data_IF_517833399859
#
_entry.id   IF_517833399859
#
_cell.length_a   1.000
_cell.length_b   1.000
_cell.length_c   1.000
_cell.angle_alpha   90.00
_cell.angle_beta   90.00
_cell.angle_gamma   90.00
#
_symmetry.space_group_name_H-M   'P 1'
#
loop_
_entity.id
_entity.type
_entity.pdbx_description
1 polymer ?
#
# COMPACT_ATOMS: atom_id res chain seq x y z
N UNK A 1 19.22 13.42 -27.92
CA UNK A 1 19.28 11.88 -26.86
C UNK A 1 19.41 10.84 -27.99
N UNK A 2 20.59 9.77 -27.40
CA UNK A 2 20.70 8.89 -28.70
C UNK A 2 19.66 7.53 -28.08
N UNK A 3 19.19 7.24 -29.59
CA UNK A 3 18.32 6.17 -29.49
C UNK A 3 18.55 5.08 -28.48
N UNK A 4 19.95 4.75 -27.90
CA UNK A 4 20.80 3.57 -27.55
C UNK A 4 20.53 3.49 -26.02
N UNK A 5 20.27 4.29 -25.64
CA UNK A 5 20.01 4.67 -24.12
C UNK A 5 18.71 4.54 -23.54
N UNK A 6 17.99 4.01 -24.43
CA UNK A 6 16.40 4.09 -23.77
C UNK A 6 15.95 2.69 -23.32
N UNK A 7 17.48 1.63 -23.66
CA UNK A 7 16.80 -0.44 -23.21
C UNK A 7 17.66 -0.08 -21.91
N UNK A 8 18.38 0.77 -21.46
CA UNK A 8 18.72 0.60 -20.55
C UNK A 8 18.02 1.37 -19.21
N UNK A 9 17.83 2.30 -19.32
CA UNK A 9 16.97 3.01 -18.05
C UNK A 9 15.48 1.95 -17.88
N UNK A 10 15.41 1.73 -19.04
CA UNK A 10 13.98 0.75 -18.65
C UNK A 10 14.24 -0.22 -17.70
N UNK A 11 15.49 -0.92 -18.33
CA UNK A 11 15.58 -2.19 -17.00
C UNK A 11 15.88 -1.79 -15.86
N UNK A 12 16.64 -0.42 -15.52
CA UNK A 12 16.78 -0.01 -13.93
C UNK A 12 15.35 0.10 -13.18
N UNK A 13 14.16 0.95 -14.35
CA UNK A 13 13.02 1.30 -13.72
C UNK A 13 12.35 -0.48 -13.23
N UNK A 14 12.56 -1.47 -13.90
CA UNK A 14 11.90 -2.48 -13.31
C UNK A 14 12.86 -3.36 -12.92
N UNK A 15 13.81 -3.33 -12.76
CA UNK A 15 15.05 -3.64 -11.51
C UNK A 15 14.68 -3.62 -10.51
N UNK A 16 14.13 -4.62 -9.30
CA UNK A 16 13.81 -4.94 -8.10
C UNK A 16 12.15 -4.66 -7.95
N UNK A 17 11.69 -4.05 -8.72
CA UNK A 17 9.94 -3.78 -8.61
C UNK A 17 8.98 -5.47 -8.93
N UNK A 18 9.81 -6.87 -9.04
CA UNK A 18 9.28 -7.80 -8.74
C UNK A 18 9.28 -8.28 -7.76
N UNK A 19 9.70 -7.79 -6.48
CA UNK A 19 9.97 -8.10 -5.17
C UNK A 19 8.56 -7.18 -4.71
N UNK A 20 8.40 -6.36 -5.18
CA UNK A 20 7.01 -5.52 -4.37
C UNK A 20 6.00 -5.93 -4.77
N UNK A 21 6.13 -6.66 -6.58
CA UNK A 21 4.64 -7.22 -7.19
C UNK A 21 4.66 -7.95 -6.88
N UNK A 22 5.31 -9.21 -6.13
CA UNK A 22 5.30 -10.82 -5.46
C UNK A 22 4.71 -10.39 -4.44
N UNK A 23 5.51 -9.74 -3.23
CA UNK A 23 5.10 -9.57 -1.84
C UNK A 23 3.40 -9.35 -1.88
N UNK A 24 3.23 -8.14 -2.71
CA UNK A 24 1.67 -7.84 -3.23
C UNK A 24 0.62 -8.54 -3.67
N UNK A 25 0.96 -9.65 -4.45
CA UNK A 25 0.28 -10.63 -4.68
C UNK A 25 0.27 -11.95 -3.90
N UNK A 26 1.21 -12.11 -2.95
CA UNK A 26 1.16 -12.84 -1.86
C UNK A 26 0.41 -12.89 -1.03
N UNK A 27 0.36 -11.17 -0.73
CA UNK A 27 -0.56 -10.51 0.33
C UNK A 27 -1.66 -10.77 0.05
N UNK A 28 -2.49 -10.05 -1.18
CA UNK A 28 -3.32 -10.46 -1.59
C UNK A 28 -3.98 -11.60 -1.30
N UNK A 29 -3.39 -12.95 -1.50
CA UNK A 29 -3.66 -14.27 -1.47
C UNK A 29 -4.33 -14.30 -0.15
N UNK A 30 -2.98 -14.36 0.54
CA UNK A 30 -3.45 -14.47 2.62
C UNK A 30 -4.67 -13.42 2.80
N UNK A 31 -4.38 -12.65 2.25
CA UNK A 31 -5.73 -11.57 2.99
C UNK A 31 -7.05 -12.49 2.25
N UNK A 32 -7.01 -12.98 0.65
CA UNK A 32 -8.19 -13.96 0.16
C UNK A 32 -8.47 -15.21 1.21
N UNK A 33 -7.63 -16.21 1.72
CA UNK A 33 -7.31 -17.19 2.68
C UNK A 33 -8.43 -17.00 4.01
N UNK A 34 -7.59 -15.53 4.29
CA UNK A 34 -7.81 -15.55 5.45
C UNK A 34 -9.74 -15.17 5.68
N UNK A 35 -10.11 -14.43 4.52
CA UNK A 35 -12.03 -14.64 4.67
C UNK A 35 -12.57 -15.43 4.73
N UNK A 36 -11.98 -16.88 4.61
CA UNK A 36 -12.74 -17.72 4.97
C UNK A 36 -12.32 -18.65 6.45
N UNK A 37 -11.18 -18.35 7.15
CA UNK A 37 -11.01 -18.86 8.02
C UNK A 37 -10.98 -18.50 9.38
N UNK A 38 -11.26 -16.90 9.32
CA UNK A 38 -11.11 -15.58 10.85
C UNK A 38 -12.82 -14.90 10.24
N UNK A 39 -13.67 -14.92 11.61
CA UNK A 39 -14.49 -14.16 11.38
C UNK A 39 -14.15 -12.16 11.20
N UNK A 40 -13.37 -12.10 10.25
CA UNK A 40 -12.79 -10.56 9.46
C UNK A 40 -13.51 -10.07 8.89
N UNK A 41 -15.16 -10.70 8.70
CA UNK A 41 -16.07 -9.96 7.90
C UNK A 41 -17.08 -9.70 8.77
N UNK A 42 -17.43 -10.02 9.84
CA UNK A 42 -18.28 -9.75 10.99
C UNK A 42 -18.20 -8.01 11.33
N UNK A 43 -19.12 -7.15 11.40
CA UNK A 43 -19.16 -5.97 12.25
C UNK A 43 -19.56 -5.29 11.20
N UNK A 44 -18.86 -3.66 11.70
CA UNK A 44 -18.95 -2.19 10.92
C UNK A 44 -18.59 -1.19 11.25
N UNK A 45 -18.41 -0.13 10.77
CA UNK A 45 -17.74 1.35 11.16
C UNK A 45 -18.19 2.02 10.06
N UNK A 46 -18.89 3.27 10.89
CA UNK A 46 -19.31 4.18 9.84
C UNK A 46 -20.51 3.78 8.73
N UNK A 47 -21.34 2.70 9.00
CA UNK A 47 -22.60 2.11 8.44
C UNK A 47 -21.88 1.67 7.33
N UNK A 48 -20.30 1.00 7.53
CA UNK A 48 -19.92 0.31 6.10
C UNK A 48 -19.64 -0.92 6.71
N UNK A 49 -20.17 -2.11 5.65
CA UNK A 49 -19.25 -3.63 6.43
C UNK A 49 -17.55 -3.63 6.44
N UNK A 50 -17.19 -4.42 7.39
CA UNK A 50 -16.05 -4.72 7.75
C UNK A 50 -15.23 -5.47 6.46
N UNK A 51 -16.13 -6.09 5.65
CA UNK A 51 -15.64 -6.94 4.10
C UNK A 51 -15.10 -5.12 3.29
N UNK A 52 -16.02 -4.11 3.01
CA UNK A 52 -15.25 -3.55 3.08
C UNK A 52 -14.14 -2.33 3.21
N UNK A 53 -14.27 -2.33 4.24
CA UNK A 53 -13.19 -1.78 4.71
C UNK A 53 -11.57 -2.68 4.60
N UNK A 54 -11.85 -4.26 4.53
CA UNK A 54 -11.01 -5.13 4.24
C UNK A 54 -10.58 -4.77 3.25
N UNK A 55 -11.24 -5.28 1.70
CA UNK A 55 -10.62 -5.08 0.62
C UNK A 55 -10.16 -3.11 0.46
N UNK A 56 -10.86 -2.27 0.70
CA UNK A 56 -10.34 -0.89 0.58
C UNK A 56 -8.64 -0.95 1.06
N UNK A 57 -8.44 -1.75 2.82
CA UNK A 57 -7.04 -1.82 2.81
C UNK A 57 -6.12 -2.38 2.59
N UNK A 58 -7.06 -3.64 1.55
CA UNK A 58 -5.96 -4.04 0.79
C UNK A 58 -5.22 -3.68 -0.28
N UNK A 59 -6.33 -2.64 -1.28
CA UNK A 59 -6.86 -2.26 -2.61
C UNK A 59 -5.61 -0.98 -2.63
N UNK A 60 -5.86 -0.06 -1.49
CA UNK A 60 -4.60 1.01 -1.34
C UNK A 60 -3.41 1.04 -1.31
N UNK A 61 -2.58 0.17 -0.62
CA UNK A 61 -1.53 -0.34 -0.85
C UNK A 61 -1.15 -0.79 -2.16
N UNK A 62 -1.94 -1.83 -2.84
CA UNK A 62 -1.34 -1.75 -4.29
C UNK A 62 -1.66 -0.92 -5.18
N UNK A 63 -2.86 -0.11 -5.73
CA UNK A 63 -2.29 1.10 -6.27
C UNK A 63 -1.58 1.87 -5.83
N UNK A 64 -1.37 2.39 -4.50
CA UNK A 64 -0.26 3.09 -4.04
C UNK A 64 1.23 2.32 -4.83
N UNK A 65 1.44 1.21 -4.66
CA UNK A 65 2.57 0.69 -4.96
C UNK A 65 2.80 0.38 -6.79
N UNK A 66 1.78 -0.06 -7.43
CA UNK A 66 2.00 0.03 -8.76
C UNK A 66 1.77 2.07 -9.05
N UNK A 67 1.29 2.96 -8.46
CA UNK A 67 1.26 3.71 -9.05
C UNK A 67 2.66 4.70 -8.59
N UNK A 68 3.49 4.28 -7.66
CA UNK A 68 4.57 4.66 -7.61
C UNK A 68 5.93 3.96 -8.05
N UNK A 69 5.56 2.69 -8.23
CA UNK A 69 6.33 2.03 -9.06
C UNK A 69 6.11 2.34 -10.63
N UNK A 70 5.65 2.73 -11.28
CA UNK A 70 5.27 2.86 -12.36
C UNK A 70 5.61 4.64 -12.91
N UNK A 71 4.76 5.03 -12.24
CA UNK A 71 4.92 6.82 -12.37
C UNK A 71 5.96 7.91 -11.98
N UNK A 72 6.65 7.69 -10.71
CA UNK A 72 7.52 7.99 -10.13
C UNK A 72 8.95 7.63 -10.66
N UNK A 73 9.03 5.97 -10.51
CA UNK A 73 10.62 5.95 -11.50
C UNK A 73 10.39 6.28 -12.65
N UNK A 74 9.67 6.21 -13.69
CA UNK A 74 9.64 6.96 -14.88
C UNK A 74 10.04 8.66 -15.18
N UNK A 75 8.97 8.70 -13.97
CA UNK A 75 9.68 10.80 -13.74
C UNK A 75 11.02 10.45 -13.29
N UNK A 76 11.72 10.29 -12.30
CA UNK A 76 13.52 9.78 -12.02
C UNK A 76 13.79 10.22 -13.55
N UNK A 77 13.42 8.28 -14.25
CA UNK A 77 14.83 7.96 -14.44
C UNK A 77 14.63 8.51 -16.57
N UNK A 78 13.08 9.09 -16.52
CA UNK A 78 12.79 9.28 -18.41
C UNK A 78 12.29 11.07 -18.03
N UNK A 79 12.17 11.90 -16.71
CA UNK A 79 11.84 13.14 -17.31
C UNK A 79 10.56 12.73 -17.62
N UNK A 80 9.89 12.32 -18.11
CA UNK A 80 8.87 12.20 -19.22
C UNK A 80 7.45 13.07 -18.92
N UNK A 81 7.29 12.64 -18.11
CA UNK A 81 6.48 13.59 -17.60
C UNK A 81 6.35 15.11 -17.33
N UNK A 82 7.52 15.57 -16.13
CA UNK A 82 8.06 16.73 -16.23
C UNK A 82 7.80 17.51 -18.02
N UNK A 83 8.51 16.40 -18.79
CA UNK A 83 8.52 17.06 -20.43
C UNK A 83 7.42 17.28 -21.14
N UNK A 84 6.61 16.37 -20.46
CA UNK A 84 4.83 16.33 -21.48
C UNK A 84 4.09 17.32 -20.49
N UNK A 85 4.03 16.99 -19.32
CA UNK A 85 3.23 17.91 -18.45
C UNK A 85 3.13 19.38 -17.57
N UNK A 86 4.83 19.39 -17.70
CA UNK A 86 5.13 20.40 -17.09
C UNK A 86 5.02 20.75 -15.36
N UNK A 87 5.47 22.05 -14.35
CA UNK A 87 5.22 21.49 -13.05
C UNK A 87 3.80 21.27 -12.63
N UNK A 88 2.73 21.52 -13.21
CA UNK A 88 1.57 21.05 -12.81
C UNK A 88 1.45 19.49 -12.73
N UNK A 89 2.23 19.01 -13.64
CA UNK A 89 2.21 17.40 -13.57
C UNK A 89 2.86 16.88 -12.44
N UNK A 90 3.59 17.42 -12.16
CA UNK A 90 4.61 17.00 -10.89
C UNK A 90 3.66 17.31 -9.66
N UNK A 91 3.01 18.61 -9.48
CA UNK A 91 2.12 18.66 -8.51
C UNK A 91 0.82 17.64 -8.41
N UNK A 92 0.19 17.39 -9.48
CA UNK A 92 -1.13 16.42 -8.99
C UNK A 92 -0.37 15.46 -9.00
N UNK A 93 0.63 14.73 -9.47
CA UNK A 93 1.47 13.38 -8.99
C UNK A 93 1.89 13.18 -7.40
N UNK A 94 1.96 14.47 -7.07
CA UNK A 94 2.85 14.58 -5.43
C UNK A 94 1.54 14.41 -4.88
N UNK A 95 0.42 15.40 -5.12
CA UNK A 95 -1.31 15.31 -4.39
C UNK A 95 -1.51 13.76 -4.28
N UNK A 96 -1.69 13.11 -5.64
CA UNK A 96 -2.22 11.63 -5.84
C UNK A 96 -1.58 10.78 -4.96
N UNK A 97 -0.37 10.96 -4.69
CA UNK A 97 1.00 10.00 -3.55
C UNK A 97 0.28 9.92 -2.73
N UNK A 98 0.74 12.06 -2.03
CA UNK A 98 0.13 11.56 -0.84
C UNK A 98 -0.97 11.05 -0.24
N UNK A 99 -2.49 11.23 -1.11
CA UNK A 99 -3.31 10.81 -0.70
C UNK A 99 -3.53 9.40 -0.47
N UNK A 100 -3.36 8.67 -1.37
CA UNK A 100 -2.53 7.50 -1.56
C UNK A 100 -1.99 6.59 -0.32
N UNK A 101 -0.73 7.76 0.00
CA UNK A 101 -0.40 7.21 1.27
C UNK A 101 -0.85 7.43 2.69
N UNK A 102 -1.35 8.41 2.72
CA UNK A 102 -2.81 8.80 3.97
C UNK A 102 -3.78 7.83 3.99
N UNK A 103 -4.09 7.56 2.68
CA UNK A 103 -5.36 6.85 2.55
C UNK A 103 -5.19 5.48 2.87
N UNK A 104 -3.89 4.97 3.18
CA UNK A 104 -3.34 3.75 3.49
C UNK A 104 -3.58 3.28 5.15
N UNK A 105 -2.98 4.74 5.64
CA UNK A 105 -3.15 4.55 7.35
C UNK A 105 -4.75 4.65 7.59
N UNK A 106 -5.34 5.61 7.25
CA UNK A 106 -6.67 5.35 7.54
C UNK A 106 -7.41 4.54 7.32
N UNK A 107 -7.33 3.59 6.03
CA UNK A 107 -8.04 2.29 6.09
C UNK A 107 -7.88 1.27 7.02
N UNK A 108 -6.17 0.89 7.40
CA UNK A 108 -5.96 0.28 8.34
C UNK A 108 -6.54 0.64 9.39
N UNK A 109 -6.76 1.68 9.96
CA UNK A 109 -7.48 2.42 11.08
C UNK A 109 -8.91 2.20 11.11
N UNK A 110 -9.34 2.35 10.57
CA UNK A 110 -10.97 2.04 9.84
C UNK A 110 -11.00 0.53 10.27
N UNK A 111 -10.14 -0.23 9.37
CA UNK A 111 -10.44 -1.65 9.41
C UNK A 111 -10.49 -2.27 10.71
N UNK A 112 -9.03 -1.71 11.76
CA UNK A 112 -9.13 -1.83 13.23
C UNK A 112 -10.49 -1.72 13.80
N UNK A 113 -11.08 -0.68 13.73
CA UNK A 113 -12.44 -0.10 14.47
C UNK A 113 -13.44 -1.04 14.14
N UNK A 114 -13.61 -0.87 12.47
CA UNK A 114 -14.95 -1.89 11.91
C UNK A 114 -14.50 -3.50 12.69
N UNK A 115 -13.39 -4.70 12.45
CA UNK A 115 -12.94 -5.35 13.25
C UNK A 115 -12.87 -5.78 14.25
N UNK A 116 -12.78 -4.30 15.25
CA UNK A 116 -12.24 -4.56 16.54
C UNK A 116 -13.30 -5.54 17.38
N UNK A 117 -12.38 -5.98 18.28
CA UNK A 117 -13.32 -7.09 19.10
C UNK A 117 -13.96 -8.27 18.60
N UNK A 118 -13.56 -9.07 17.22
CA UNK A 118 -13.71 -10.11 16.44
C UNK A 118 -12.92 -11.36 16.93
N UNK A 119 -11.72 -11.18 17.20
CA UNK A 119 -10.53 -12.00 17.63
C UNK A 119 -11.51 -12.12 19.50
N UNK A 120 -11.81 -13.36 19.79
CA UNK A 120 -12.17 -13.58 20.77
C UNK A 120 -11.03 -13.89 21.42
N UNK A 121 -9.71 -13.12 21.21
CA UNK A 121 -8.63 -13.47 22.00
C UNK A 121 -8.58 -12.30 23.18
N UNK A 122 -7.92 -12.39 24.36
CA UNK A 122 -8.05 -11.50 25.28
C UNK A 122 -7.39 -10.11 24.64
N UNK A 123 -8.01 -9.39 25.04
CA UNK A 123 -7.94 -7.23 24.56
C UNK A 123 -6.22 -7.18 24.95
N UNK A 124 -6.42 -7.85 26.01
CA UNK A 124 -4.66 -7.64 27.04
C UNK A 124 -3.72 -8.41 25.40
N UNK A 125 -3.78 -9.29 25.37
CA UNK A 125 -2.97 -10.05 24.86
C UNK A 125 -3.13 -9.11 23.05
N UNK A 126 -3.85 -8.62 22.54
CA UNK A 126 -3.94 -8.41 21.45
C UNK A 126 -3.10 -6.77 21.17
N UNK A 127 -3.20 -6.16 22.41
CA UNK A 127 -2.33 -5.24 22.43
C UNK A 127 -1.05 -5.15 22.87
N UNK A 128 -0.31 -6.25 23.24
CA UNK A 128 1.11 -6.54 23.42
C UNK A 128 1.79 -7.07 22.36
N UNK A 129 0.56 -7.81 21.30
CA UNK A 129 1.14 -8.63 20.13
C UNK A 129 1.44 -6.94 19.32
N UNK A 130 0.24 -6.09 18.91
CA UNK A 130 0.33 -5.06 18.91
C UNK A 130 1.70 -3.71 18.72
N UNK A 131 1.73 -3.72 20.29
CA UNK A 131 3.32 -3.25 21.00
C UNK A 131 4.50 -3.29 20.20
N UNK A 132 4.73 -5.04 20.26
CA UNK A 132 5.92 -5.74 19.87
C UNK A 132 5.88 -5.49 18.24
N UNK A 133 5.29 -5.92 17.54
CA UNK A 133 5.30 -5.37 16.00
C UNK A 133 4.86 -3.68 15.97
N UNK A 134 5.30 -2.68 16.08
CA UNK A 134 5.34 -1.52 16.72
C UNK A 134 7.07 -1.23 16.57
N UNK A 135 7.80 -2.24 17.11
CA UNK A 135 9.37 -2.32 17.37
C UNK A 135 9.86 -2.56 15.67
N UNK A 136 9.67 -3.45 15.04
CA UNK A 136 10.20 -3.42 13.52
C UNK A 136 9.77 -2.35 12.49
N UNK A 137 8.52 -1.91 12.89
CA UNK A 137 7.92 -0.59 11.98
C UNK A 137 8.79 0.49 12.24
N UNK A 138 9.25 0.87 13.85
CA UNK A 138 9.67 2.14 13.54
C UNK A 138 11.30 1.99 13.37
N UNK A 139 12.13 0.79 13.81
CA UNK A 139 13.47 0.60 13.40
C UNK A 139 12.93 0.63 11.17
N UNK A 140 12.48 0.00 10.96
CA UNK A 140 12.11 0.39 9.23
C UNK A 140 12.14 2.02 8.56
N UNK A 141 11.86 2.43 9.71
CA UNK A 141 11.63 4.31 9.47
C UNK A 141 12.95 4.85 9.55
N UNK A 142 13.61 4.20 10.69
CA UNK A 142 14.69 5.02 10.86
C UNK A 142 15.87 4.53 9.70
N UNK A 143 15.96 3.64 8.99
CA UNK A 143 17.07 2.92 8.09
C UNK A 143 16.34 3.31 6.44
#
# INVERSE_FOLDING_TARGET
>A
MSEGDKPHQLKLVFERQVYHYLSSAIAIIILYFLTYFAPVTVGGFLSISTIVWYWTSAIIPIIHQLFVGFFWRLELHCKTLTRRFGYNGFILFGVIFLVLFVGRFISVICLAFANGNTLGIDLWITRLIAIILIIPTVYLIYR
#
